data_IF_359225796877
#
_entry.id   IF_359225796877
#
_cell.length_a   1.000
_cell.length_b   1.000
_cell.length_c   1.000
_cell.angle_alpha   90.00
_cell.angle_beta   90.00
_cell.angle_gamma   90.00
#
_symmetry.space_group_name_H-M   'P 1'
#
loop_
_entity.id
_entity.type
_entity.pdbx_description
1 polymer ?
#
# COMPACT_ATOMS: atom_id res chain seq x y z
N UNK A 1 5.47 7.22 6.09
CA UNK A 1 3.59 7.86 5.05
C UNK A 1 2.54 7.38 5.37
N UNK A 2 2.04 5.77 6.20
CA UNK A 2 1.31 5.79 6.59
C UNK A 2 0.52 6.17 8.18
N UNK A 3 1.62 6.98 9.21
CA UNK A 3 1.15 7.72 10.05
C UNK A 3 0.82 9.36 9.33
N UNK A 4 0.90 9.63 8.23
CA UNK A 4 0.84 11.06 7.30
C UNK A 4 -0.79 10.75 6.75
N UNK A 5 -1.19 9.61 6.46
CA UNK A 5 -2.15 9.20 6.16
C UNK A 5 -3.35 8.89 7.19
N UNK A 6 -2.98 8.85 8.47
CA UNK A 6 -3.85 8.94 9.63
C UNK A 6 -4.18 10.63 9.89
N UNK A 7 -3.49 11.04 10.21
CA UNK A 7 -3.48 12.44 10.39
C UNK A 7 -4.56 13.12 9.20
N UNK A 8 -5.28 14.58 9.68
CA UNK A 8 -6.64 14.96 8.47
C UNK A 8 -5.37 15.46 7.59
N UNK A 9 -5.70 14.52 6.74
CA UNK A 9 -4.85 14.96 5.62
C UNK A 9 -6.16 15.61 4.05
N UNK A 10 -5.74 16.14 3.38
CA UNK A 10 -6.43 17.48 2.20
C UNK A 10 -6.54 15.91 0.93
N UNK A 11 -5.40 14.95 1.07
CA UNK A 11 -5.25 14.05 -0.07
C UNK A 11 -6.86 12.84 0.12
N UNK A 12 -7.17 12.93 -1.32
CA UNK A 12 -7.92 12.07 -1.81
C UNK A 12 -7.62 10.51 -2.27
N UNK A 13 -6.20 10.24 -2.82
CA UNK A 13 -5.61 9.12 -2.59
C UNK A 13 -4.01 9.46 -2.19
N UNK A 14 -3.68 7.79 -2.20
CA UNK A 14 -2.68 8.12 -1.40
C UNK A 14 -1.75 6.71 -2.06
N UNK A 15 -0.56 6.66 -2.45
CA UNK A 15 0.36 5.94 -2.89
C UNK A 15 1.56 5.63 -2.02
N UNK A 16 1.64 4.47 -1.48
CA UNK A 16 2.63 3.98 -0.36
C UNK A 16 3.66 2.76 -1.72
N UNK A 17 4.97 3.16 -2.28
CA UNK A 17 5.25 2.28 -2.15
C UNK A 17 6.48 1.35 -1.77
N UNK A 18 7.00 -0.19 -1.97
CA UNK A 18 7.69 -0.90 -1.02
C UNK A 18 7.26 -0.27 0.59
N UNK A 19 5.93 -0.24 0.98
CA UNK A 19 5.39 -0.39 2.61
C UNK A 19 6.30 -1.31 3.28
N UNK A 20 6.99 -1.14 4.19
CA UNK A 20 7.54 -2.77 5.12
C UNK A 20 6.49 -3.40 5.14
N UNK A 21 4.99 -3.69 4.88
CA UNK A 21 3.73 -4.51 5.52
C UNK A 21 4.15 -5.72 6.31
N UNK A 22 5.31 -6.97 5.68
CA UNK A 22 5.92 -7.84 6.87
C UNK A 22 5.80 -7.09 8.24
N UNK A 23 6.45 -5.78 8.49
CA UNK A 23 6.46 -5.42 9.98
C UNK A 23 5.55 -4.46 9.98
N UNK A 24 4.97 -3.59 9.47
CA UNK A 24 3.53 -3.14 9.60
C UNK A 24 2.42 -3.81 10.02
N UNK A 25 2.17 -5.03 9.00
CA UNK A 25 1.19 -5.54 9.58
C UNK A 25 0.53 -6.06 11.36
N UNK A 26 2.11 -6.14 11.66
CA UNK A 26 2.02 -6.13 13.18
C UNK A 26 1.73 -5.31 13.86
N UNK A 27 2.03 -3.79 13.76
CA UNK A 27 1.90 -3.15 14.31
C UNK A 27 0.77 -1.48 13.85
N UNK A 28 1.14 -1.01 12.73
CA UNK A 28 -0.12 0.31 12.18
C UNK A 28 -1.18 -0.34 12.02
N UNK A 29 -1.81 -1.95 11.58
CA UNK A 29 -3.01 -2.40 11.03
C UNK A 29 -3.43 -2.81 12.65
N UNK A 30 -3.13 -3.35 13.24
CA UNK A 30 -3.52 -3.89 14.69
C UNK A 30 -4.33 -2.32 15.60
N UNK A 31 -3.65 -1.30 15.29
CA UNK A 31 -3.75 0.23 15.77
C UNK A 31 -5.03 0.82 15.11
N UNK A 32 -5.24 -0.26 13.90
CA UNK A 32 -6.51 0.59 13.26
C UNK A 32 -7.97 0.23 14.29
N UNK A 33 -8.36 -0.24 14.88
CA UNK A 33 -9.24 -0.49 16.19
C UNK A 33 -9.61 1.02 16.10
N UNK A 34 -8.82 2.25 16.18
CA UNK A 34 -9.08 3.64 16.26
C UNK A 34 -9.37 4.56 15.33
N UNK A 35 -9.12 3.75 13.98
CA UNK A 35 -9.44 4.77 12.59
C UNK A 35 -11.37 4.96 12.44
N UNK A 36 -10.74 6.40 12.89
CA UNK A 36 -12.60 6.89 12.61
C UNK A 36 -13.43 6.85 11.15
N UNK A 37 -14.27 6.00 10.59
CA UNK A 37 -14.22 5.97 9.44
C UNK A 37 -14.69 6.53 8.94
N UNK A 38 -15.59 8.34 9.35
CA UNK A 38 -16.08 8.94 8.66
C UNK A 38 -14.48 9.87 7.55
N UNK A 39 -13.55 9.50 8.31
CA UNK A 39 -12.30 10.08 8.13
C UNK A 39 -11.76 9.83 6.42
N UNK A 40 -11.98 8.38 6.39
CA UNK A 40 -11.57 7.86 5.48
C UNK A 40 -12.58 7.57 4.37
N UNK A 41 -13.80 8.10 4.20
CA UNK A 41 -15.17 7.98 3.32
C UNK A 41 -14.39 8.52 1.93
N UNK A 42 -14.34 8.13 1.06
CA UNK A 42 -13.93 8.96 -0.71
C UNK A 42 -12.31 9.09 -0.59
N UNK A 43 -11.44 8.28 0.31
CA UNK A 43 -10.41 8.38 0.05
C UNK A 43 -9.92 6.56 -0.33
N UNK A 44 -8.96 6.65 -1.05
CA UNK A 44 -7.93 5.58 -1.95
C UNK A 44 -6.73 5.56 -1.44
N UNK A 45 -5.94 4.35 -1.08
CA UNK A 45 -4.55 3.73 -0.40
C UNK A 45 -4.63 2.80 -1.62
N UNK A 46 -3.25 3.12 -2.11
CA UNK A 46 -2.54 2.10 -3.33
C UNK A 46 -1.52 1.68 -2.77
N UNK A 47 -1.07 0.34 -2.07
CA UNK A 47 0.05 -0.29 -1.96
C UNK A 47 0.91 -0.78 -2.77
N UNK A 48 1.84 -0.31 -2.99
CA UNK A 48 2.84 -1.22 -4.21
C UNK A 48 3.99 -1.82 -3.19
N UNK A 49 3.50 -3.11 -4.15
CA UNK A 49 4.95 -3.98 -3.73
C UNK A 49 5.41 -4.59 -4.20
N UNK A 50 7.21 -4.96 -4.28
CA UNK A 50 7.97 -5.74 -5.58
C UNK A 50 8.49 -7.85 -4.45
N UNK A 51 8.56 -8.43 -4.93
CA UNK A 51 8.56 -10.07 -4.28
C UNK A 51 10.05 -9.75 -4.72
N UNK A 52 10.75 -9.20 -4.91
CA UNK A 52 12.01 -9.32 -5.47
C UNK A 52 13.24 -8.94 -4.30
N UNK A 53 14.20 -9.47 -4.38
CA UNK A 53 15.26 -9.51 -3.35
C UNK A 53 16.61 -9.33 -3.48
N UNK A 54 17.07 -8.06 -3.14
CA UNK A 54 18.27 -7.63 -3.19
C UNK A 54 19.35 -8.28 -2.49
N UNK A 55 20.56 -8.32 -2.97
CA UNK A 55 21.22 -9.01 -2.09
C UNK A 55 21.62 -8.48 -0.73
N UNK A 56 22.16 -9.25 0.24
CA UNK A 56 21.89 -8.93 1.54
C UNK A 56 20.52 -8.42 2.25
N UNK A 57 19.64 -8.06 1.11
CA UNK A 57 17.96 -7.90 2.20
C UNK A 57 17.93 -8.80 3.10
N UNK A 58 17.70 -8.27 4.52
CA UNK A 58 16.75 -9.48 5.56
C UNK A 58 15.02 -9.84 4.69
N UNK A 59 15.34 -11.39 4.63
CA UNK A 59 14.14 -12.43 4.53
C UNK A 59 13.15 -11.40 5.74
N UNK A 60 11.74 -11.50 4.89
CA UNK A 60 10.59 -11.21 5.62
C UNK A 60 10.09 -9.78 5.45
N UNK A 61 10.01 -8.11 4.41
CA UNK A 61 9.87 -7.47 4.04
C UNK A 61 7.98 -7.29 3.35
N UNK A 62 8.02 -8.71 2.65
CA UNK A 62 6.99 -8.71 1.99
C UNK A 62 5.97 -9.27 2.96
N UNK A 63 4.48 -8.66 2.95
CA UNK A 63 3.31 -8.91 3.43
C UNK A 63 2.71 -10.74 2.79
N UNK A 64 2.27 -11.70 3.06
CA UNK A 64 1.31 -12.51 3.19
C UNK A 64 0.49 -12.38 2.17
N UNK A 65 0.07 -12.46 1.03
CA UNK A 65 -1.50 -12.31 0.67
C UNK A 65 -2.55 -12.44 1.13
N UNK A 66 -2.30 -13.17 1.53
CA UNK A 66 -3.88 -13.16 2.90
C UNK A 66 -3.91 -12.44 4.01
N UNK A 67 -2.98 -11.94 4.23
CA UNK A 67 -2.65 -10.59 5.22
C UNK A 67 -2.92 -9.48 4.45
N UNK A 68 -2.53 -9.46 3.45
CA UNK A 68 -3.24 -8.17 2.65
C UNK A 68 -4.55 -8.27 2.21
N UNK A 69 -5.38 -9.43 2.01
CA UNK A 69 -6.58 -9.51 1.56
C UNK A 69 -7.27 -9.49 3.06
N UNK A 70 -7.25 -10.06 3.87
CA UNK A 70 -7.74 -9.90 5.29
C UNK A 70 -7.61 -7.83 5.79
N UNK A 71 -6.53 -7.89 5.18
CA UNK A 71 -6.17 -5.88 5.74
C UNK A 71 -6.83 -5.00 4.80
N UNK A 72 -7.60 -5.70 3.64
CA UNK A 72 -8.09 -5.11 2.10
C UNK A 72 -9.83 -5.13 2.78
N UNK A 73 -9.70 -6.00 3.57
CA UNK A 73 -11.37 -6.12 3.58
C UNK A 73 -11.55 -5.51 5.46
N UNK A 74 -10.88 -5.59 6.24
CA UNK A 74 -10.75 -4.63 7.07
C UNK A 74 -11.24 -2.67 7.32
N UNK A 75 -10.12 -2.69 5.84
CA UNK A 75 -10.18 -0.87 5.35
C UNK A 75 -10.94 -0.54 5.06
N UNK A 76 -12.08 -1.75 3.55
CA UNK A 76 -12.74 -1.69 3.22
C UNK A 76 -14.39 -1.43 3.97
N UNK A 77 -14.42 -2.39 5.29
CA UNK A 77 -15.57 -2.35 5.90
C UNK A 77 -15.54 -0.79 6.54
N UNK A 78 -14.59 -0.09 6.52
CA UNK A 78 -14.20 1.51 7.68
C UNK A 78 -14.35 2.20 6.27
N UNK A 79 -14.79 2.19 4.72
CA UNK A 79 -14.82 3.23 3.99
C UNK A 79 -13.65 3.39 2.91
N UNK A 80 -12.98 2.67 3.15
CA UNK A 80 -11.62 3.11 2.51
C UNK A 80 -11.23 2.14 1.58
N UNK A 81 -11.53 2.91 0.02
CA UNK A 81 -10.44 1.93 -0.67
C UNK A 81 -8.98 1.52 -0.81
N UNK A 82 -8.90 0.33 -0.97
CA UNK A 82 -7.88 -0.17 -1.08
C UNK A 82 -7.47 -1.19 -1.99
N UNK A 83 -6.27 -0.83 -2.54
CA UNK A 83 -5.69 -2.28 -3.94
C UNK A 83 -4.25 -1.72 -3.48
N UNK A 84 -4.10 -3.39 -3.59
CA UNK A 84 -2.47 -3.57 -3.37
C UNK A 84 -2.11 -3.69 -5.21
N UNK A 85 -0.80 -3.90 -5.61
CA UNK A 85 -0.60 -3.61 -6.71
C UNK A 85 1.19 -3.92 -6.93
N UNK A 86 1.31 -5.45 -6.81
CA UNK A 86 2.17 -6.35 -7.04
C UNK A 86 2.72 -6.28 -8.38
N UNK A 87 4.06 -5.88 -8.25
CA UNK A 87 5.27 -6.28 -9.28
C UNK A 87 6.15 -7.32 -8.77
N UNK A 88 6.05 -8.57 -9.38
CA UNK A 88 6.91 -9.97 -9.14
C UNK A 88 8.11 -9.40 -9.81
N UNK A 89 9.66 -9.88 -8.95
CA UNK A 89 10.88 -9.82 -9.38
C UNK A 89 11.52 -8.98 -9.25
N UNK A 90 10.86 -7.44 -9.09
CA UNK A 90 10.89 -6.44 -8.49
C UNK A 90 11.62 -5.93 -7.03
N UNK A 91 12.41 -5.46 -6.71
CA UNK A 91 13.72 -4.79 -5.20
C UNK A 91 13.03 -3.89 -4.79
N UNK A 92 13.23 -3.87 -3.61
CA UNK A 92 12.76 -2.16 -3.41
C UNK A 92 13.34 -0.85 -3.68
N UNK A 93 14.33 -1.34 -4.58
CA UNK A 93 15.40 -0.17 -5.17
C UNK A 93 14.18 0.11 -6.42
N UNK A 94 14.24 -0.97 -6.78
CA UNK A 94 13.59 -1.30 -8.58
C UNK A 94 12.15 -0.94 -8.31
N UNK A 95 11.13 -0.46 -6.91
CA UNK A 95 9.87 -0.03 -6.94
C UNK A 95 10.13 1.28 -6.94
N UNK A 96 10.89 1.70 -6.60
CA UNK A 96 10.72 3.88 -6.39
C UNK A 96 10.48 3.91 -8.12
N UNK A 97 10.88 3.32 -9.16
CA UNK A 97 10.44 3.97 -10.23
C UNK A 97 9.44 3.04 -11.17
N UNK A 98 8.83 2.05 -11.03
CA UNK A 98 7.98 1.70 -11.64
C UNK A 98 6.62 1.89 -10.57
N UNK A 99 6.74 2.35 -8.90
CA UNK A 99 5.56 3.32 -7.73
C UNK A 99 5.23 4.41 -8.98
N UNK A 100 6.03 5.28 -9.10
CA UNK A 100 6.04 6.70 -9.33
C UNK A 100 5.42 7.04 -10.94
N UNK A 101 5.49 5.80 -12.09
CA UNK A 101 5.37 6.32 -13.20
C UNK A 101 3.66 5.45 -12.84
N UNK A 102 3.52 4.13 -12.02
CA UNK A 102 1.95 3.65 -11.99
C UNK A 102 1.26 4.67 -11.24
N UNK A 103 1.58 5.68 -10.36
CA UNK A 103 1.15 6.59 -9.55
C UNK A 103 0.88 7.30 -10.58
N UNK A 104 1.45 8.39 -11.43
CA UNK A 104 1.25 9.10 -12.37
C UNK A 104 0.16 8.99 -13.66
N UNK A 105 0.30 7.08 -14.06
CA UNK A 105 -0.44 7.04 -15.20
C UNK A 105 -1.74 6.95 -14.31
N UNK A 106 -2.04 6.37 -13.19
CA UNK A 106 -3.32 6.15 -12.83
C UNK A 106 -3.63 7.62 -12.08
N UNK A 107 -3.05 8.41 -11.67
CA UNK A 107 -3.68 9.93 -11.55
C UNK A 107 -3.88 10.72 -13.22
N UNK A 108 -3.63 10.28 -13.80
CA UNK A 108 -3.97 10.84 -15.14
C UNK A 108 -5.48 10.11 -16.22
N UNK A 109 -5.95 9.44 -15.26
CA UNK A 109 -6.91 8.26 -15.80
C UNK A 109 -6.61 7.12 -16.78
N UNK A 110 -5.23 7.09 -16.87
CA UNK A 110 -4.67 5.38 -17.53
C UNK A 110 -4.40 4.51 -16.32
N UNK A 111 -4.04 3.18 -17.10
CA UNK A 111 -3.94 1.79 -16.48
C UNK A 111 -2.39 2.13 -16.10
N UNK A 112 -2.24 1.38 -14.51
CA UNK A 112 -0.97 1.55 -14.02
C UNK A 112 0.10 0.44 -15.23
N UNK A 113 1.28 0.82 -14.76
CA UNK A 113 1.95 -0.14 -15.58
C UNK A 113 1.53 -1.62 -14.87
N UNK A 114 1.57 -2.58 -15.74
CA UNK A 114 1.23 -3.69 -15.24
C UNK A 114 1.91 -4.44 -14.01
N UNK A 115 0.88 -4.72 -13.08
CA UNK A 115 1.04 -5.55 -12.17
C UNK A 115 0.16 -6.76 -11.69
N UNK A 116 -0.26 -7.65 -10.71
CA UNK A 116 -0.95 -8.67 -10.06
C UNK A 116 -1.48 -8.23 -9.04
#
# INVERSE_FOLDING_TARGET
MLDAWRKASPFGIYYSASPSLGQALQSPLQASQSLDAVRFRGKSLYLLEGDGKARGEPSGHEASLEVLRQTQQQLASKGLTVAFWRYPGLTHGQMFEVSLRSALLHLSGQAALAHQ
#
